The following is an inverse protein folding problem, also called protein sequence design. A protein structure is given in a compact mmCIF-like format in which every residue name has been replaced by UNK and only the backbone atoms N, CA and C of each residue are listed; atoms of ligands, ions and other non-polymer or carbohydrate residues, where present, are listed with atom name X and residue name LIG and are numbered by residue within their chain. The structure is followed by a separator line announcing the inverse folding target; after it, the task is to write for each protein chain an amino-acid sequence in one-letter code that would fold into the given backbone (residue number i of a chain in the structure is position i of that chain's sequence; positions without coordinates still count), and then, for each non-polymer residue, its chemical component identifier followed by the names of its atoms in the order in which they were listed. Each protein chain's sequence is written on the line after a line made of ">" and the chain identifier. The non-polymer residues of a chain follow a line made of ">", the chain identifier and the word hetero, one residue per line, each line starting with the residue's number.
data_IF_806826324189
#
_entry.id   IF_806826324189
#
_cell.length_a   1.000
_cell.length_b   1.000
_cell.length_c   1.000
_cell.angle_alpha   90.00
_cell.angle_beta   90.00
_cell.angle_gamma   90.00
#
_symmetry.space_group_name_H-M   'P 1'
#
loop_
_entity.id
_entity.type
_entity.pdbx_description
1 polymer ?
#
# COMPACT_ATOMS: atom_id res chain seq x y z
N UNK A 1 -3.86 -14.79 8.55
CA UNK A 1 -3.60 -13.48 9.71
C UNK A 1 -4.12 -12.23 8.80
N UNK A 2 -5.72 -11.80 9.29
CA UNK A 2 -6.59 -11.34 8.85
C UNK A 2 -7.54 -10.74 9.41
N UNK A 3 -8.26 -9.92 9.65
CA UNK A 3 -8.73 -9.10 10.92
C UNK A 3 -7.60 -8.61 12.39
N UNK A 4 -7.38 -7.67 12.66
CA UNK A 4 -6.79 -6.34 11.83
C UNK A 4 -6.09 -5.46 12.29
N UNK A 5 -4.66 -6.14 11.87
CA UNK A 5 -3.50 -5.37 12.02
C UNK A 5 -3.73 -4.43 10.25
N UNK A 6 -3.81 -3.17 10.26
CA UNK A 6 -3.91 -2.57 8.84
C UNK A 6 -3.06 -2.63 7.78
N UNK A 7 -2.88 -4.14 7.46
CA UNK A 7 -1.97 -4.61 6.69
C UNK A 7 -2.50 -5.76 6.28
N UNK A 8 -2.81 -5.42 4.50
CA UNK A 8 -3.32 -6.29 2.99
C UNK A 8 -2.33 -7.21 2.59
N UNK A 9 -2.64 -8.23 2.52
CA UNK A 9 -1.31 -9.56 2.44
C UNK A 9 -1.72 -9.96 0.70
N UNK A 10 -0.99 -9.91 -0.08
CA UNK A 10 -1.18 -10.39 -1.42
C UNK A 10 -0.36 -12.40 -0.98
N UNK A 11 -1.82 -13.13 -0.97
CA UNK A 11 -1.43 -14.61 -0.71
C UNK A 11 -0.21 -15.23 -1.16
N UNK A 12 0.60 -15.24 -0.59
CA UNK A 12 2.45 -15.59 -0.93
C UNK A 12 2.22 -17.39 -0.88
N UNK A 13 1.57 -18.20 -2.04
CA UNK A 13 2.05 -19.52 -1.21
C UNK A 13 2.83 -19.80 -2.47
N UNK A 14 4.53 -20.48 -2.12
CA UNK A 14 5.61 -20.56 -2.68
C UNK A 14 5.61 -20.95 -3.80
N UNK A 15 4.23 -21.60 -4.55
CA UNK A 15 4.02 -22.42 -5.46
C UNK A 15 3.16 -21.61 -6.39
N UNK A 16 3.18 -20.22 -6.44
CA UNK A 16 1.76 -19.54 -6.79
C UNK A 16 2.77 -18.85 -7.62
N UNK A 17 3.70 -18.92 -8.42
CA UNK A 17 4.34 -17.87 -9.70
C UNK A 17 3.00 -18.34 -11.07
N UNK A 18 2.07 -19.50 -11.01
CA UNK A 18 1.28 -19.72 -11.89
C UNK A 18 -0.36 -19.50 -11.42
N UNK A 19 -0.48 -18.80 -10.05
CA UNK A 19 -2.23 -18.65 -10.13
C UNK A 19 -1.91 -17.08 -8.97
N UNK A 20 -2.31 -15.51 -9.92
CA UNK A 20 -1.96 -14.66 -9.97
C UNK A 20 -2.02 -14.36 -8.45
N UNK A 21 -1.29 -13.19 -7.95
CA UNK A 21 -1.48 -12.43 -6.70
C UNK A 21 -2.20 -12.27 -6.43
N UNK A 22 -3.28 -12.62 -5.49
CA UNK A 22 -5.02 -11.84 -4.94
C UNK A 22 -4.53 -11.24 -3.86
N UNK A 23 -5.53 -10.12 -3.95
CA UNK A 23 -5.99 -9.23 -2.46
C UNK A 23 -6.95 -9.85 -2.34
N UNK A 24 -8.16 -9.76 -0.88
CA UNK A 24 -9.29 -10.14 -0.32
C UNK A 24 -10.08 -8.75 -1.21
N UNK A 25 -11.30 -8.66 -1.45
CA UNK A 25 -12.46 -8.16 -1.77
C UNK A 25 -12.43 -6.42 -1.20
N UNK A 26 -12.12 -5.42 -2.58
CA UNK A 26 -12.33 -4.48 -2.10
C UNK A 26 -13.34 -3.98 -0.60
N UNK A 27 -14.38 -4.45 -0.42
CA UNK A 27 -15.58 -3.97 0.36
C UNK A 27 -14.85 -4.39 1.79
N UNK A 28 -13.62 -5.86 1.68
CA UNK A 28 -12.94 -6.30 3.02
C UNK A 28 -11.98 -5.50 3.46
N UNK A 29 -11.25 -4.42 2.53
CA UNK A 29 -10.10 -2.99 2.98
C UNK A 29 -10.41 -2.42 4.21
N UNK A 30 -11.55 -2.30 4.42
CA UNK A 30 -12.32 -1.37 5.71
C UNK A 30 -12.12 0.20 5.67
N UNK A 31 -12.07 0.63 4.06
CA UNK A 31 -13.02 2.15 3.68
C UNK A 31 -13.89 1.85 2.69
N UNK A 32 -14.95 2.06 3.25
CA UNK A 32 -16.17 1.61 2.20
C UNK A 32 -16.60 3.48 2.06
N UNK A 33 -16.17 4.46 3.10
CA UNK A 33 -17.10 5.84 2.76
C UNK A 33 -16.19 6.09 1.06
N UNK A 34 -16.97 6.50 0.18
CA UNK A 34 -16.61 6.79 -1.08
C UNK A 34 -16.30 8.29 -0.80
N UNK A 35 -17.12 9.31 -0.26
CA UNK A 35 -17.15 10.23 -0.44
C UNK A 35 -15.54 11.29 0.65
N UNK A 36 -14.78 10.08 1.27
CA UNK A 36 -13.23 10.49 1.71
C UNK A 36 -12.34 9.98 0.46
N UNK A 37 -11.19 11.35 0.53
CA UNK A 37 -9.57 11.30 -0.20
C UNK A 37 -9.15 10.56 -0.15
N UNK A 38 -8.82 9.41 -0.92
CA UNK A 38 -8.21 8.05 -0.90
C UNK A 38 -6.80 8.47 -2.07
N UNK A 39 -5.45 8.25 -1.18
CA UNK A 39 -4.25 8.34 -2.06
C UNK A 39 -3.33 6.76 -1.72
N UNK A 40 -2.49 6.52 -3.12
CA UNK A 40 -2.05 5.22 -3.03
C UNK A 40 -0.88 6.46 -2.76
N UNK A 41 -0.21 5.18 -2.75
CA UNK A 41 1.87 5.72 -2.44
C UNK A 41 2.75 4.12 -3.03
N UNK A 42 3.00 4.23 -3.81
CA UNK A 42 4.02 3.20 -4.23
C UNK A 42 5.26 3.51 -4.23
N UNK A 43 5.96 2.12 -3.50
CA UNK A 43 7.24 1.89 -2.87
C UNK A 43 7.46 2.50 -1.56
N UNK A 44 6.98 2.99 -0.88
CA UNK A 44 7.09 3.48 0.33
C UNK A 44 8.36 3.58 1.43
N UNK A 45 9.16 2.81 0.75
CA UNK A 45 10.49 2.77 1.21
C UNK A 45 10.48 2.63 2.71
N UNK A 46 9.58 2.07 3.67
CA UNK A 46 9.64 1.74 4.69
C UNK A 46 8.51 3.01 5.47
N UNK A 47 7.56 3.39 4.77
CA UNK A 47 6.25 4.21 4.83
C UNK A 47 6.23 5.65 5.64
N UNK A 48 7.81 6.03 6.17
CA UNK A 48 7.71 7.21 6.86
C UNK A 48 7.09 8.17 6.17
N UNK A 49 7.28 8.96 5.08
CA UNK A 49 6.44 9.78 4.72
C UNK A 49 4.80 9.46 4.37
N UNK A 50 4.48 8.50 4.10
CA UNK A 50 2.78 8.10 4.14
C UNK A 50 2.11 8.37 5.25
N UNK A 51 3.12 7.94 6.07
CA UNK A 51 2.36 7.56 7.76
C UNK A 51 2.47 9.04 8.22
N UNK A 52 3.71 9.70 8.25
CA UNK A 52 3.59 10.93 8.51
C UNK A 52 2.52 12.25 7.71
N UNK A 53 1.83 11.95 6.24
CA UNK A 53 0.82 12.68 5.87
C UNK A 53 -0.17 11.73 6.19
N UNK A 54 -0.81 10.23 6.65
CA UNK A 54 -2.02 10.03 6.79
C UNK A 54 -1.99 10.60 8.45
N UNK A 55 -1.20 10.74 9.61
CA UNK A 55 -0.92 11.38 10.76
C UNK A 55 -1.76 12.82 10.64
N UNK A 56 -0.89 13.65 9.41
CA UNK A 56 -1.53 15.41 9.55
C UNK A 56 -2.63 15.48 8.52
N UNK A 57 -3.30 14.19 7.73
CA UNK A 57 -4.75 14.32 7.39
C UNK A 57 -5.54 13.30 7.74
N UNK A 58 -5.63 13.61 8.38
CA UNK A 58 -6.94 12.21 9.22
C UNK A 58 -8.14 12.17 8.56
N UNK A 59 -8.72 13.42 7.57
CA UNK A 59 -9.49 13.42 6.61
C UNK A 59 -9.33 12.54 5.29
N UNK A 60 -8.17 11.65 5.18
CA UNK A 60 -7.80 11.43 3.69
C UNK A 60 -7.75 9.76 4.20
N UNK A 61 -7.63 8.68 3.38
CA UNK A 61 -7.57 7.36 3.53
C UNK A 61 -6.02 7.22 2.70
N UNK A 62 -4.96 6.39 3.35
CA UNK A 62 -3.69 6.63 2.90
C UNK A 62 -3.95 4.75 2.21
N UNK A 63 -3.14 4.64 1.35
CA UNK A 63 -2.29 3.15 1.05
C UNK A 63 -1.06 2.80 0.83
N UNK A 64 -0.41 1.98 1.69
CA UNK A 64 1.05 2.11 0.68
C UNK A 64 1.04 0.78 0.32
N UNK A 65 1.68 0.64 -0.99
CA UNK A 65 1.81 -0.55 -1.34
C UNK A 65 3.88 -0.75 -1.19
N UNK A 66 4.44 -1.52 -1.29
CA UNK A 66 5.40 -2.37 -1.47
C UNK A 66 5.64 -3.93 -1.45
N UNK A 67 6.04 -4.40 -2.36
CA UNK A 67 6.73 -5.56 -2.62
C UNK A 67 7.91 -6.27 -1.71
N UNK A 68 8.61 -5.48 -1.37
CA UNK A 68 9.29 -5.96 -0.11
C UNK A 68 9.05 -6.22 0.97
N UNK A 69 9.50 -7.72 1.98
CA UNK A 69 9.08 -7.97 3.10
C UNK A 69 9.22 -6.91 4.12
N UNK A 70 10.65 -6.86 4.12
CA UNK A 70 11.32 -5.89 5.06
C UNK A 70 10.98 -4.51 4.97
N UNK A 71 10.98 -4.02 4.28
CA UNK A 71 10.07 -2.65 4.08
C UNK A 71 8.52 -2.69 4.37
N UNK A 72 7.73 -3.50 4.16
CA UNK A 72 6.38 -3.81 4.74
C UNK A 72 6.08 -3.85 6.29
N UNK A 73 7.17 -4.60 6.47
CA UNK A 73 7.43 -4.80 7.65
C UNK A 73 7.65 -3.74 9.08
N UNK A 74 8.75 -3.34 8.57
CA UNK A 74 9.14 -1.16 8.62
C UNK A 74 8.28 -0.09 8.87
N UNK A 75 7.33 -0.43 7.63
CA UNK A 75 6.21 0.22 7.63
C UNK A 75 5.50 0.32 8.48
N UNK A 76 4.72 -1.20 8.99
CA UNK A 76 3.79 -1.77 10.22
C UNK A 76 4.22 -0.87 11.16
N UNK A 77 5.47 -1.12 11.54
CA UNK A 77 5.86 -1.13 12.72
C UNK A 77 6.50 0.74 13.00
N UNK A 78 5.84 1.22 12.65
CA UNK A 78 6.21 2.84 12.16
C UNK A 78 4.99 3.05 12.30
N UNK A 79 4.13 2.38 11.51
CA UNK A 79 2.43 3.02 12.15
C UNK A 79 2.05 2.79 13.40
N UNK A 80 2.42 1.47 13.58
CA UNK A 80 1.71 1.08 15.42
C UNK A 80 2.66 1.81 16.24
N UNK A 81 3.57 2.47 16.06
CA UNK A 81 4.39 3.31 16.90
C UNK A 81 3.71 5.13 16.93
N UNK A 82 3.46 5.14 15.46
CA UNK A 82 3.17 6.27 15.14
C UNK A 82 1.44 7.12 15.90
N UNK A 83 0.82 5.52 15.97
CA UNK A 83 -0.48 5.57 16.30
C UNK A 83 -0.91 5.05 17.49
N UNK A 84 -0.24 4.64 18.26
CA UNK A 84 -0.09 4.63 19.82
C UNK A 84 -0.44 3.00 20.23
N UNK A 85 -0.54 2.45 18.74
CA UNK A 85 -1.30 0.81 18.89
C UNK A 85 -0.50 -0.34 19.48
N UNK A 86 -0.97 -1.35 20.43
CA UNK A 86 -0.53 -2.27 20.87
C UNK A 86 -0.06 -3.24 19.80
N UNK A 87 0.63 -4.31 19.23
CA UNK A 87 0.82 -5.17 18.75
C UNK A 87 0.54 -6.12 18.95
N UNK A 88 -0.36 -6.33 20.62
CA UNK A 88 -0.85 -7.33 20.85
C UNK A 88 -2.37 -7.42 21.54
N UNK A 89 -2.61 -6.11 20.81
CA UNK A 89 -4.70 -6.08 20.61
C UNK A 89 -4.77 -5.77 18.85
N UNK A 90 -5.43 -7.04 18.29
CA UNK A 90 -5.04 -7.72 17.54
C UNK A 90 -6.23 -6.74 16.41
N UNK A 91 -7.56 -6.06 16.96
CA UNK A 91 -8.76 -5.73 16.84
C UNK A 91 -8.24 -4.18 16.60
N UNK A 92 -7.07 -3.68 16.68
CA UNK A 92 -6.64 -2.43 16.54
C UNK A 92 -6.45 -1.92 15.10
N UNK A 93 -7.17 -1.38 14.18
CA UNK A 93 -6.51 -1.26 12.56
C UNK A 93 -6.26 0.12 12.36
N UNK A 94 -5.16 0.93 11.94
CA UNK A 94 -4.99 2.24 11.56
C UNK A 94 -6.32 2.56 10.99
N UNK A 95 -6.35 3.83 11.87
CA UNK A 95 -7.97 4.85 11.55
C UNK A 95 -7.98 5.07 10.14
N UNK A 96 -6.79 5.36 9.51
CA UNK A 96 -6.92 6.31 7.83
C UNK A 96 -5.76 5.82 6.96
N UNK A 97 -4.87 4.17 7.18
CA UNK A 97 -3.42 3.77 6.59
C UNK A 97 -3.95 2.10 6.52
N UNK A 98 -3.78 1.68 5.31
CA UNK A 98 -3.73 0.51 4.92
C UNK A 98 -2.22 0.13 4.50
N UNK A 99 -1.47 -0.74 4.25
CA UNK A 99 -0.12 -1.10 4.15
C UNK A 99 -0.67 -2.62 3.38
N UNK A 100 -0.26 -2.80 1.97
CA UNK A 100 -0.44 -3.58 0.93
C UNK A 100 0.97 -4.12 0.84
N UNK A 101 1.00 -5.38 1.51
CA UNK A 101 2.33 -6.51 0.58
C UNK A 101 2.13 -6.57 -0.80
N UNK A 102 2.20 -6.11 -1.41
CA UNK A 102 2.11 -6.23 -3.19
C UNK A 102 3.55 -5.70 -4.30
N UNK A 103 3.35 -6.02 -5.24
CA UNK A 103 4.13 -5.49 -5.96
C UNK A 103 3.68 -4.17 -6.39
N UNK A 104 5.14 -2.94 -6.19
CA UNK A 104 4.39 -1.90 -6.52
C UNK A 104 3.37 -1.57 -7.96
N UNK A 105 3.94 -2.26 -9.10
CA UNK A 105 3.04 -2.25 -10.42
C UNK A 105 1.72 -2.96 -10.88
N UNK A 106 1.73 -4.07 -9.72
CA UNK A 106 0.39 -4.45 -9.70
C UNK A 106 -0.76 -3.63 -8.94
N UNK A 107 -0.06 -3.04 -7.87
CA UNK A 107 -0.89 -2.16 -6.62
C UNK A 107 -2.28 -1.73 -7.84
N UNK A 108 -2.04 -0.77 -8.50
CA UNK A 108 -3.33 0.44 -8.91
C UNK A 108 -4.67 -0.79 -9.25
N UNK A 109 -4.04 -1.80 -9.84
CA UNK A 109 -4.81 -2.57 -10.33
C UNK A 109 -6.40 -3.81 -9.12
N UNK A 110 -5.56 -3.20 -8.24
CA UNK A 110 -6.73 -3.79 -7.56
C UNK A 110 -7.92 -2.90 -6.59
N UNK A 111 -7.57 -1.79 -7.21
CA UNK A 111 -8.28 -0.52 -6.72
C UNK A 111 -9.68 -0.73 -7.70
N UNK A 112 -10.92 -0.66 -7.48
CA UNK A 112 -11.88 0.11 -8.50
C UNK A 112 -11.64 1.47 -9.31
N UNK A 113 -12.41 1.65 -10.54
CA UNK A 113 -12.09 2.98 -11.08
C UNK A 113 -12.51 3.68 -10.13
N UNK A 114 -12.03 5.11 -10.50
CA UNK A 114 -12.63 6.80 -9.34
C UNK A 114 -12.22 6.59 -8.42
N UNK A 115 -11.43 5.52 -7.76
CA UNK A 115 -11.57 5.63 -6.16
C UNK A 115 -10.45 6.27 -5.38
N UNK A 116 -9.39 6.45 -6.34
CA UNK A 116 -8.30 6.91 -5.98
C UNK A 116 -8.24 8.60 -6.60
N UNK A 117 -7.65 9.11 -5.39
CA UNK A 117 -7.53 10.98 -5.67
C UNK A 117 -6.29 11.39 -6.29
N UNK A 118 -5.13 10.34 -5.81
CA UNK A 118 -3.89 10.51 -6.42
C UNK A 118 -3.14 9.29 -5.94
N UNK A 119 -2.06 9.01 -6.82
CA UNK A 119 -1.49 8.10 -6.93
C UNK A 119 0.13 8.50 -6.61
N UNK A 120 0.95 8.58 -5.83
CA UNK A 120 2.44 9.15 -5.69
C UNK A 120 3.92 8.09 -6.05
N UNK A 121 4.42 8.21 -6.36
CA UNK A 121 5.61 6.67 -6.94
C UNK A 121 6.98 7.90 -5.94
N UNK A 122 7.27 6.56 -5.44
CA UNK A 122 8.65 7.09 -4.68
C UNK A 122 9.45 6.17 -5.44
N UNK A 123 10.84 6.91 -5.41
CA UNK A 123 11.53 6.38 -6.42
C UNK A 123 12.86 6.37 -5.25
N UNK A 124 13.41 4.93 -5.11
CA UNK A 124 14.86 5.24 -4.26
C UNK A 124 15.67 6.41 -4.63
N UNK A 125 16.57 6.64 -3.70
CA UNK A 125 17.80 7.52 -4.30
C UNK A 125 18.91 6.68 -4.89
N UNK A 126 19.16 7.64 -5.67
CA UNK A 126 20.35 6.55 -6.84
C UNK A 126 21.15 5.88 -5.80
N UNK A 127 22.03 6.39 -5.28
CA UNK A 127 23.12 5.87 -4.37
C UNK A 127 22.49 4.85 -3.13
N UNK A 128 21.26 4.60 -3.39
CA UNK A 128 20.70 3.29 -2.60
C UNK A 128 20.49 2.47 -3.42
N UNK A 129 20.20 2.03 -4.76
CA UNK A 129 19.81 1.47 -5.65
C UNK A 129 20.91 0.59 -5.60
N UNK A 130 20.66 -0.50 -4.82
CA UNK A 130 21.49 -1.53 -5.16
C UNK A 130 21.75 -2.37 -6.33
N UNK A 131 20.63 -2.24 -6.91
CA UNK A 131 20.63 -2.96 -8.29
C UNK A 131 20.66 -1.84 -9.46
N UNK A 132 21.10 -1.83 -10.67
CA UNK A 132 20.66 -1.15 -11.36
C UNK A 132 19.55 -1.86 -12.53
N UNK A 133 19.15 -2.76 -11.99
CA UNK A 133 17.49 -3.50 -12.66
C UNK A 133 16.47 -3.04 -11.71
N UNK A 134 16.56 -2.57 -10.82
CA UNK A 134 14.67 -1.74 -11.19
C UNK A 134 14.39 -1.04 -12.11
N UNK A 135 14.14 -1.55 -13.50
CA UNK A 135 13.24 -1.10 -14.60
C UNK A 135 12.35 -0.18 -14.48
N UNK A 136 12.43 0.91 -15.00
CA UNK A 136 11.28 1.96 -14.71
C UNK A 136 10.45 1.64 -14.15
N UNK A 137 9.81 1.80 -12.90
CA UNK A 137 8.48 1.44 -12.05
C UNK A 137 7.57 2.20 -13.06
N UNK A 138 7.98 3.39 -13.58
CA UNK A 138 6.75 3.79 -14.84
C UNK A 138 6.88 3.36 -16.00
N UNK A 139 5.89 2.10 -16.37
CA UNK A 139 5.69 1.23 -17.68
C UNK A 139 4.11 1.72 -18.13
N UNK A 140 3.64 1.97 -19.25
CA UNK A 140 2.51 2.12 -20.26
C UNK A 140 1.59 1.65 -19.58
N UNK A 141 1.88 -0.11 -18.84
CA UNK A 141 0.77 -0.49 -18.38
C UNK A 141 0.26 0.19 -16.75
N UNK A 142 1.55 0.14 -15.71
CA UNK A 142 1.21 1.58 -14.54
C UNK A 142 0.73 2.34 -14.68
N UNK A 143 1.15 3.12 -15.84
CA UNK A 143 0.25 4.74 -16.16
C UNK A 143 -0.88 4.11 -16.51
N UNK A 144 -1.63 3.45 -17.22
CA UNK A 144 -3.07 2.94 -17.76
C UNK A 144 -3.56 2.56 -16.74
N UNK A 145 -2.97 1.59 -15.23
CA UNK A 145 -3.63 0.77 -14.52
C UNK A 145 -4.24 2.10 -13.05
N UNK A 146 -2.81 2.86 -13.09
CA UNK A 146 -2.83 4.41 -12.23
C UNK A 146 -4.14 5.31 -12.73
N UNK A 147 -4.38 4.94 -13.65
CA UNK A 147 -5.38 6.18 -14.70
C UNK A 147 -6.69 6.00 -14.34
N UNK A 148 -6.79 4.20 -15.01
CA UNK A 148 -8.01 3.82 -14.17
C UNK A 148 -8.83 3.69 -12.76
N UNK A 149 -7.41 4.01 -11.83
CA UNK A 149 -7.94 3.91 -10.39
C UNK A 149 -8.60 5.04 -10.15
N UNK A 150 -8.26 6.19 -11.22
CA UNK A 150 -8.23 8.13 -10.82
C UNK A 150 -9.28 8.49 -11.71
N UNK A 151 -9.93 7.48 -12.58
CA UNK A 151 -11.24 8.11 -13.15
C UNK A 151 -12.36 7.28 -12.81
#
# INVERSE_FOLDING_TARGET
>A
VWQPPGVIFSCLKKDHHSHGRSLPPWSEWGFVENDIPRRLVLGALGGRWAIWQAGHRQQERWFVADGDDSRVFNSFIRAMNFYGLDPQEPESSFPNLRILHTHERSAPRFFPPGVLRSVHVHMPWPARASKPIRAALITPSLIADAYSALE
#
